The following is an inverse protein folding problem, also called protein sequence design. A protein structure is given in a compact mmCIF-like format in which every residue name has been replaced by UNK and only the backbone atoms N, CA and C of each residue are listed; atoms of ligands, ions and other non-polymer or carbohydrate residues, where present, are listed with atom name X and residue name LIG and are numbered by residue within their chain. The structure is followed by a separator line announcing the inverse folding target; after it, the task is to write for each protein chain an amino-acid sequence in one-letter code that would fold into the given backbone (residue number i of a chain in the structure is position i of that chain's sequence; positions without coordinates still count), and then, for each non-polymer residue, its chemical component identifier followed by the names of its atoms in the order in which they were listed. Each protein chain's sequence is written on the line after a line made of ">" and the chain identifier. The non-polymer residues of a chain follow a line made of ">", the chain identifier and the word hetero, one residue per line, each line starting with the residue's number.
data_IF_257019996731
#
_entry.id   IF_257019996731
#
_cell.length_a   1.000
_cell.length_b   1.000
_cell.length_c   1.000
_cell.angle_alpha   90.00
_cell.angle_beta   90.00
_cell.angle_gamma   90.00
#
_symmetry.space_group_name_H-M   'P 1'
#
loop_
_entity.id
_entity.type
_entity.pdbx_description
1 polymer ?
#
# COMPACT_ATOMS: atom_id res chain seq x y z
N UNK A 1 18.70 2.07 1.31
CA UNK A 1 17.46 1.82 0.59
C UNK A 1 16.28 1.96 2.10
N UNK A 2 16.10 0.83 2.77
CA UNK A 2 15.36 1.14 3.86
C UNK A 2 15.05 1.87 4.36
N UNK A 3 16.35 2.85 5.02
CA UNK A 3 16.24 4.42 5.60
C UNK A 3 15.49 4.95 4.74
N UNK A 4 15.25 5.06 3.41
CA UNK A 4 14.79 6.31 2.78
C UNK A 4 13.58 5.71 2.49
N UNK A 5 12.75 4.23 2.69
CA UNK A 5 11.76 4.03 2.37
C UNK A 5 10.58 4.07 3.80
N UNK A 6 11.96 4.40 4.93
CA UNK A 6 10.75 4.63 6.53
C UNK A 6 10.90 6.11 6.42
N UNK A 7 12.09 6.85 6.23
CA UNK A 7 12.06 8.02 5.63
C UNK A 7 11.10 8.99 5.42
N UNK A 8 10.39 7.79 4.23
CA UNK A 8 8.97 8.70 2.86
C UNK A 8 7.67 7.80 3.74
N UNK A 9 7.50 7.05 4.54
CA UNK A 9 6.75 6.94 5.12
C UNK A 9 6.48 7.45 6.45
N UNK A 10 7.33 8.02 6.79
CA UNK A 10 7.11 9.01 8.01
C UNK A 10 7.21 10.35 7.61
N UNK A 11 7.45 11.00 6.53
CA UNK A 11 6.81 11.76 5.96
C UNK A 11 5.25 11.91 5.31
N UNK A 12 5.05 11.07 5.13
CA UNK A 12 3.33 10.50 4.28
C UNK A 12 2.51 10.76 5.58
N UNK A 13 3.11 9.54 6.24
CA UNK A 13 2.30 9.87 8.39
C UNK A 13 2.40 10.65 8.66
N UNK A 14 3.33 12.06 8.79
CA UNK A 14 3.41 13.03 9.62
C UNK A 14 2.21 13.95 8.66
N UNK A 15 2.56 14.35 6.95
CA UNK A 15 1.97 15.26 6.38
C UNK A 15 -0.01 14.42 7.04
N UNK A 16 -0.06 13.61 7.39
CA UNK A 16 -1.78 13.02 6.78
C UNK A 16 -2.08 13.18 8.43
N UNK A 17 -1.20 13.50 9.72
CA UNK A 17 -1.15 13.67 11.19
C UNK A 17 -1.49 15.03 11.01
N UNK A 18 -0.59 15.57 10.13
CA UNK A 18 -1.24 17.24 10.39
C UNK A 18 -2.37 17.95 9.64
N UNK A 19 -2.76 17.26 8.38
CA UNK A 19 -4.28 17.15 8.09
C UNK A 19 -5.20 17.24 8.82
N UNK A 20 -4.97 15.97 9.62
CA UNK A 20 -5.94 15.96 10.97
C UNK A 20 -6.50 16.72 11.74
N UNK A 21 -5.08 17.33 12.13
CA UNK A 21 -5.31 18.56 13.27
C UNK A 21 -6.36 19.89 12.35
N UNK A 22 -6.08 19.88 11.24
CA UNK A 22 -6.62 21.11 10.44
C UNK A 22 -8.33 20.44 9.71
N UNK A 23 -9.07 19.70 10.43
CA UNK A 23 -10.61 19.10 10.37
C UNK A 23 -10.82 18.76 9.17
N UNK A 24 -10.52 19.36 8.20
CA UNK A 24 -10.63 19.05 6.55
C UNK A 24 -11.31 17.98 6.11
N UNK A 25 -11.30 16.69 6.76
CA UNK A 25 -11.36 15.60 6.54
C UNK A 25 -12.00 14.33 7.66
N UNK A 26 -13.03 13.82 6.68
CA UNK A 26 -14.02 13.13 7.75
C UNK A 26 -13.28 11.98 8.10
N UNK A 27 -13.19 11.16 9.05
CA UNK A 27 -12.95 10.48 10.11
C UNK A 27 -12.82 8.96 8.96
N UNK A 28 -13.74 8.56 7.81
CA UNK A 28 -13.89 7.74 7.03
C UNK A 28 -12.53 7.82 6.18
N UNK A 29 -12.35 8.85 5.50
CA UNK A 29 -10.96 9.29 4.50
C UNK A 29 -9.58 8.81 5.10
N UNK A 30 -9.74 9.39 6.48
CA UNK A 30 -8.51 9.25 6.80
C UNK A 30 -7.93 7.71 7.26
N UNK A 31 -9.21 7.02 7.82
CA UNK A 31 -8.89 5.63 7.80
C UNK A 31 -8.12 5.06 6.31
N UNK A 32 -9.15 5.51 5.60
CA UNK A 32 -8.68 5.02 4.41
C UNK A 32 -7.61 5.21 3.74
N UNK A 33 -6.97 6.70 4.16
CA UNK A 33 -5.23 7.17 3.78
C UNK A 33 -4.49 6.56 4.22
N UNK A 34 -4.54 6.35 5.66
CA UNK A 34 -3.62 5.80 6.62
C UNK A 34 -3.20 4.24 6.22
N UNK A 35 -4.76 3.57 6.35
CA UNK A 35 -4.52 1.82 5.69
C UNK A 35 -3.67 1.80 4.14
N UNK A 36 -4.12 2.68 3.03
CA UNK A 36 -3.45 2.76 2.06
C UNK A 36 -1.94 2.81 2.46
N UNK A 37 -1.44 3.72 3.21
CA UNK A 37 -0.40 4.21 3.54
C UNK A 37 0.55 3.35 3.96
N UNK A 38 0.00 2.71 4.70
CA UNK A 38 0.73 1.27 5.23
C UNK A 38 0.33 0.29 4.58
N UNK A 39 -0.43 -0.35 3.51
CA UNK A 39 -0.24 -0.83 2.38
C UNK A 39 1.18 -1.07 1.64
N UNK A 40 0.93 0.37 0.99
CA UNK A 40 2.31 0.70 -0.01
C UNK A 40 4.02 0.45 0.79
N UNK A 41 3.88 1.03 2.02
CA UNK A 41 4.96 0.51 2.81
C UNK A 41 5.54 -0.49 2.66
N UNK A 42 4.05 -1.26 3.20
CA UNK A 42 4.13 -3.01 3.50
C UNK A 42 4.91 -3.51 1.78
N UNK A 43 3.85 -3.28 0.62
CA UNK A 43 4.17 -3.52 -0.63
C UNK A 43 6.00 -3.11 -0.69
N UNK A 44 6.23 -1.97 -0.43
CA UNK A 44 7.48 -1.49 -0.92
C UNK A 44 8.75 -2.04 -0.08
N UNK A 45 8.52 -2.86 0.87
CA UNK A 45 9.92 -3.88 1.82
C UNK A 45 9.27 -5.03 0.83
N UNK A 46 7.75 -5.80 0.83
CA UNK A 46 8.33 -6.98 -0.12
C UNK A 46 8.98 -6.76 -0.92
N UNK A 47 8.90 -5.69 -2.12
CA UNK A 47 9.81 -5.53 -3.55
C UNK A 47 11.15 -5.17 -3.33
N UNK A 48 11.49 -5.13 -1.96
CA UNK A 48 12.83 -4.87 -1.50
C UNK A 48 13.29 -6.54 -0.92
N UNK A 49 13.02 -7.39 -0.74
CA UNK A 49 13.02 -9.00 -0.53
C UNK A 49 12.89 -9.94 -1.55
N UNK A 50 11.94 -9.53 -2.54
CA UNK A 50 11.31 -10.18 -3.52
C UNK A 50 11.44 -9.30 -4.49
N UNK A 51 12.36 -8.82 -4.95
CA UNK A 51 12.36 -7.69 -6.46
C UNK A 51 11.02 -8.00 -7.31
N UNK A 52 11.26 -9.36 -7.68
CA UNK A 52 10.12 -9.75 -9.20
C UNK A 52 8.66 -8.99 -8.57
N UNK A 53 8.48 -9.07 -7.48
CA UNK A 53 7.48 -8.55 -7.07
C UNK A 53 7.39 -6.82 -7.35
N UNK A 54 7.93 -6.08 -7.92
CA UNK A 54 8.16 -4.73 -8.31
C UNK A 54 7.79 -4.40 -9.77
N UNK A 55 7.16 -6.28 -10.10
CA UNK A 55 6.65 -5.80 -11.19
C UNK A 55 5.22 -5.99 -11.10
N UNK A 56 4.56 -4.85 -11.27
CA UNK A 56 3.04 -4.97 -11.35
C UNK A 56 2.10 -6.25 -11.48
N UNK A 57 2.40 -6.90 -12.55
CA UNK A 57 1.85 -8.17 -13.18
C UNK A 57 1.77 -9.27 -12.49
N UNK A 58 2.93 -9.33 -11.43
CA UNK A 58 3.13 -10.88 -10.15
C UNK A 58 2.05 -10.16 -9.05
N UNK A 59 1.52 -9.09 -8.37
CA UNK A 59 0.80 -9.43 -7.56
C UNK A 59 -1.08 -9.05 -8.60
N UNK A 60 -1.10 -8.50 -9.33
CA UNK A 60 -2.22 -8.29 -10.00
C UNK A 60 -1.85 -10.39 -10.29
N UNK A 61 -1.76 -10.66 -10.59
CA UNK A 61 -1.79 -12.36 -11.05
C UNK A 61 -1.98 -13.20 -10.00
N UNK A 62 -1.27 -12.85 -8.54
CA UNK A 62 -1.74 -13.40 -7.34
C UNK A 62 -2.43 -13.13 -6.92
N UNK A 63 -3.30 -12.19 -6.94
CA UNK A 63 -4.65 -11.65 -6.42
C UNK A 63 -6.08 -12.37 -7.63
N UNK A 64 -5.66 -12.12 -8.67
CA UNK A 64 -7.03 -11.97 -9.94
C UNK A 64 -6.67 -13.45 -10.29
N UNK A 65 -5.37 -14.17 -10.54
CA UNK A 65 -5.63 -15.74 -11.15
C UNK A 65 -6.59 -16.41 -10.47
N UNK A 66 -6.83 -16.40 -8.62
CA UNK A 66 -7.72 -17.60 -8.20
C UNK A 66 -8.86 -17.42 -8.44
N UNK A 67 -9.49 -16.07 -8.70
CA UNK A 67 -10.60 -15.81 -9.00
C UNK A 67 -11.05 -15.92 -10.27
N UNK A 68 -10.01 -15.65 -11.59
CA UNK A 68 -10.09 -16.52 -12.93
C UNK A 68 -10.18 -17.32 -12.88
N UNK A 69 -9.94 -18.30 -11.96
CA UNK A 69 -9.69 -20.09 -12.21
C UNK A 69 -11.15 -20.32 -11.81
N UNK A 70 -11.45 -19.82 -10.23
CA UNK A 70 -12.63 -19.91 -10.19
C UNK A 70 -14.19 -19.82 -11.05
N UNK A 71 -13.84 -18.27 -11.74
CA UNK A 71 -14.96 -18.22 -12.74
C UNK A 71 -15.02 -18.80 -14.33
N UNK A 72 -13.35 -19.74 -14.70
CA UNK A 72 -13.24 -20.24 -15.47
C UNK A 72 -13.54 -21.73 -15.46
N UNK A 73 -14.18 -22.43 -14.30
CA UNK A 73 -14.34 -23.36 -14.02
C UNK A 73 -13.52 -24.75 -13.34
N UNK A 74 -12.21 -24.00 -13.41
CA UNK A 74 -11.13 -25.14 -13.55
C UNK A 74 -10.46 -25.64 -12.06
#
# INVERSE_FOLDING_TARGET
>A
MLILLAIGFALIASYQAALHRRGRTSGRDRAVAYVLSGLTFVYGLVCRFAPGWANPFVPIRFVFEPVQRLIAGN
#
